data_IF_873335179659
#
_entry.id   IF_873335179659
#
_cell.length_a   1.000
_cell.length_b   1.000
_cell.length_c   1.000
_cell.angle_alpha   90.00
_cell.angle_beta   90.00
_cell.angle_gamma   90.00
#
_symmetry.space_group_name_H-M   'P 1'
#
loop_
_entity.id
_entity.type
_entity.pdbx_description
1 polymer ?
#
# COMPACT_ATOMS: atom_id res chain seq x y z
N UNK A 1 22.37 12.80 -87.69
CA UNK A 1 21.83 13.21 -86.71
C UNK A 1 21.01 12.25 -85.70
N UNK A 2 20.45 12.06 -86.13
CA UNK A 2 19.23 10.67 -85.30
C UNK A 2 19.99 9.71 -84.71
N UNK A 3 20.79 9.43 -85.19
CA UNK A 3 21.65 7.88 -84.62
C UNK A 3 22.44 8.54 -83.32
N UNK A 4 22.65 9.86 -83.58
CA UNK A 4 23.57 10.36 -82.10
C UNK A 4 22.75 10.88 -80.82
N UNK A 5 21.32 11.43 -81.60
CA UNK A 5 20.61 12.00 -80.42
C UNK A 5 20.20 10.48 -79.92
N UNK A 6 19.73 9.43 -80.22
CA UNK A 6 19.57 7.94 -80.08
C UNK A 6 20.63 7.02 -78.88
N UNK A 7 21.58 7.51 -79.00
CA UNK A 7 23.21 7.27 -78.73
C UNK A 7 22.95 8.03 -77.40
N UNK A 8 22.83 9.19 -77.06
CA UNK A 8 23.15 9.97 -76.14
C UNK A 8 21.69 9.73 -75.43
N UNK A 9 20.49 9.68 -75.66
CA UNK A 9 19.43 9.10 -75.09
C UNK A 9 19.61 7.77 -74.16
N UNK A 10 20.52 6.90 -75.17
CA UNK A 10 20.47 5.47 -74.61
C UNK A 10 21.74 5.83 -73.26
N UNK A 11 22.94 6.54 -73.49
CA UNK A 11 23.89 6.66 -72.35
C UNK A 11 22.95 6.74 -71.13
N UNK A 12 22.13 7.98 -71.37
CA UNK A 12 21.45 9.09 -70.40
C UNK A 12 20.60 7.74 -69.52
N UNK A 13 20.21 7.01 -70.28
CA UNK A 13 18.62 5.60 -69.70
C UNK A 13 19.49 4.44 -69.08
N UNK A 14 21.23 4.69 -69.42
CA UNK A 14 21.79 3.71 -68.81
C UNK A 14 22.41 4.23 -67.72
N UNK A 15 22.92 5.40 -67.27
CA UNK A 15 23.29 6.30 -66.49
C UNK A 15 22.27 6.15 -64.92
N UNK A 16 20.53 6.64 -65.90
CA UNK A 16 19.93 6.31 -64.30
C UNK A 16 19.35 4.95 -64.28
N UNK A 17 19.42 4.06 -65.15
CA UNK A 17 19.10 2.70 -64.11
C UNK A 17 20.42 2.44 -63.09
N UNK A 18 21.95 2.69 -63.52
CA UNK A 18 22.68 2.44 -62.94
C UNK A 18 22.36 3.17 -61.71
N UNK A 19 22.02 4.83 -61.69
CA UNK A 19 21.92 5.43 -59.97
C UNK A 19 20.50 4.78 -59.67
N UNK A 20 19.90 4.36 -60.41
CA UNK A 20 18.56 3.58 -60.03
C UNK A 20 18.74 2.39 -58.75
N UNK A 21 19.77 1.65 -60.08
CA UNK A 21 20.05 0.20 -59.38
C UNK A 21 20.81 0.57 -57.37
N UNK A 22 21.80 1.91 -57.87
CA UNK A 22 22.62 2.01 -56.22
C UNK A 22 21.51 2.07 -55.48
N UNK A 23 20.27 3.29 -56.03
CA UNK A 23 19.81 3.61 -54.68
C UNK A 23 18.93 2.10 -54.27
N UNK A 24 18.08 1.21 -54.82
CA UNK A 24 17.70 0.12 -54.54
C UNK A 24 18.79 -0.74 -53.86
N UNK A 25 19.78 -0.60 -53.94
CA UNK A 25 20.74 -1.77 -52.88
C UNK A 25 20.55 -0.89 -51.44
N UNK A 26 20.94 0.64 -51.90
CA UNK A 26 20.79 1.18 -50.44
C UNK A 26 20.16 1.27 -49.45
N UNK A 27 18.59 1.38 -50.22
CA UNK A 27 17.46 0.52 -49.38
C UNK A 27 17.12 -0.68 -49.18
N UNK A 28 17.62 -1.54 -49.91
CA UNK A 28 17.83 -3.14 -49.14
C UNK A 28 18.65 -3.05 -48.13
N UNK A 29 19.58 -2.53 -48.18
CA UNK A 29 20.37 -2.64 -47.15
C UNK A 29 19.99 -2.02 -45.49
N UNK A 30 19.52 -1.06 -46.30
CA UNK A 30 18.36 0.07 -44.55
C UNK A 30 16.82 -0.99 -44.47
N UNK A 31 16.51 -1.44 -45.16
CA UNK A 31 15.29 -2.13 -44.86
C UNK A 31 15.86 -3.52 -43.83
N UNK A 32 16.85 -3.95 -44.44
CA UNK A 32 17.43 -5.09 -43.35
C UNK A 32 17.96 -4.81 -42.34
N UNK A 33 19.05 -3.33 -42.09
CA UNK A 33 19.01 -2.85 -40.82
C UNK A 33 18.22 -2.76 -40.17
N UNK A 34 16.21 -1.88 -40.53
CA UNK A 34 15.39 -2.10 -39.61
C UNK A 34 14.98 -3.16 -39.24
N UNK A 35 14.65 -4.31 -39.83
CA UNK A 35 14.47 -5.21 -39.59
C UNK A 35 15.16 -6.14 -38.74
N UNK A 36 16.48 -6.10 -38.20
CA UNK A 36 17.44 -6.62 -37.53
C UNK A 36 17.28 -5.79 -36.27
N UNK A 37 16.85 -4.35 -36.02
CA UNK A 37 16.50 -3.57 -35.51
C UNK A 37 15.08 -3.79 -34.83
N UNK A 38 14.19 -3.81 -35.59
CA UNK A 38 12.48 -4.69 -34.92
C UNK A 38 13.03 -5.62 -34.35
N UNK A 39 13.19 -6.68 -34.63
CA UNK A 39 13.95 -7.93 -33.45
C UNK A 39 14.44 -7.93 -32.84
N UNK A 40 15.41 -6.93 -32.18
CA UNK A 40 15.61 -6.90 -30.90
C UNK A 40 14.78 -6.04 -30.44
N UNK A 41 13.67 -4.81 -30.49
CA UNK A 41 13.18 -4.09 -29.69
C UNK A 41 12.02 -5.63 -29.57
N UNK A 42 11.29 -6.13 -30.64
CA UNK A 42 10.40 -7.02 -29.77
C UNK A 42 11.06 -8.01 -28.90
N UNK A 43 12.16 -8.51 -29.20
CA UNK A 43 12.87 -9.56 -28.19
C UNK A 43 13.07 -9.10 -26.74
N UNK A 44 13.52 -7.39 -26.68
CA UNK A 44 13.31 -6.20 -25.30
C UNK A 44 12.36 -6.30 -24.94
N UNK A 45 11.10 -6.32 -25.81
CA UNK A 45 9.91 -5.95 -24.79
C UNK A 45 8.83 -6.75 -24.58
N UNK A 46 9.64 -8.40 -25.16
CA UNK A 46 8.66 -9.75 -24.99
C UNK A 46 9.90 -10.14 -23.36
N UNK A 47 10.74 -9.88 -23.55
CA UNK A 47 11.78 -10.50 -22.10
C UNK A 47 10.78 -9.27 -20.85
N UNK A 48 10.89 -7.86 -20.99
CA UNK A 48 10.48 -7.05 -20.67
C UNK A 48 8.97 -7.13 -19.63
N UNK A 49 8.23 -7.92 -20.60
CA UNK A 49 6.68 -8.18 -20.97
C UNK A 49 6.84 -9.50 -19.55
N UNK A 50 7.60 -10.36 -19.96
CA UNK A 50 8.00 -11.61 -18.82
C UNK A 50 8.46 -11.43 -17.45
N UNK A 51 9.31 -10.27 -17.72
CA UNK A 51 9.88 -10.01 -15.98
C UNK A 51 8.40 -9.41 -15.28
N UNK A 52 7.93 -8.35 -15.90
CA UNK A 52 6.90 -7.47 -15.50
C UNK A 52 5.99 -8.39 -14.54
N UNK A 53 5.55 -9.65 -15.97
CA UNK A 53 4.60 -10.27 -15.14
C UNK A 53 5.09 -11.23 -13.68
N UNK A 54 5.86 -11.68 -13.75
CA UNK A 54 6.66 -12.29 -12.52
C UNK A 54 6.77 -11.30 -11.98
N UNK A 55 6.91 -10.08 -11.88
CA UNK A 55 6.97 -9.10 -10.61
C UNK A 55 5.90 -8.68 -10.21
N UNK A 56 4.61 -8.61 -11.00
CA UNK A 56 3.46 -8.83 -10.59
C UNK A 56 2.77 -9.91 -10.02
N UNK A 57 3.43 -11.08 -10.45
CA UNK A 57 2.49 -12.30 -9.69
C UNK A 57 3.07 -12.41 -8.22
N UNK A 58 4.46 -11.99 -7.66
CA UNK A 58 4.92 -11.64 -6.49
C UNK A 58 4.89 -10.58 -5.84
N UNK A 59 4.37 -9.55 -6.03
CA UNK A 59 3.96 -8.33 -5.63
C UNK A 59 2.21 -8.75 -5.33
N UNK A 60 1.43 -9.39 -6.32
CA UNK A 60 0.12 -10.39 -5.57
C UNK A 60 0.60 -11.23 -4.59
N UNK A 61 1.17 -12.14 -4.52
CA UNK A 61 1.55 -13.03 -3.34
C UNK A 61 2.08 -11.74 -2.09
N UNK A 62 2.88 -11.27 -2.28
CA UNK A 62 2.50 -10.22 -1.16
C UNK A 62 1.86 -9.60 -0.39
N UNK A 63 0.93 -9.30 -0.97
CA UNK A 63 -0.36 -8.47 -0.90
C UNK A 63 -1.48 -9.60 0.01
N UNK A 64 -1.12 -10.95 -0.66
CA UNK A 64 -2.13 -11.54 0.11
C UNK A 64 -1.37 -12.28 1.72
N UNK A 65 -0.04 -12.27 1.21
CA UNK A 65 0.49 -12.60 2.86
C UNK A 65 -0.32 -10.97 3.32
N UNK A 66 0.37 -10.02 3.30
CA UNK A 66 -0.56 -8.76 3.90
C UNK A 66 -1.64 -8.89 4.41
N UNK A 67 -2.98 -9.12 4.01
CA UNK A 67 -4.09 -9.12 4.27
C UNK A 67 -3.91 -10.64 4.80
N UNK A 68 -3.85 -11.19 4.84
CA UNK A 68 -3.90 -12.71 6.33
C UNK A 68 -3.29 -12.12 7.14
N UNK A 69 -2.27 -11.59 7.31
CA UNK A 69 -1.49 -10.64 8.76
C UNK A 69 -2.28 -9.67 9.26
N UNK A 70 -3.06 -8.93 8.48
CA UNK A 70 -4.04 -7.89 9.01
C UNK A 70 -5.18 -8.55 9.51
N UNK A 71 -5.68 -9.76 8.57
CA UNK A 71 -7.04 -10.44 9.76
C UNK A 71 -6.17 -10.86 11.06
N UNK A 72 -5.21 -11.51 10.86
CA UNK A 72 -4.84 -12.10 12.07
C UNK A 72 -4.35 -10.51 13.47
N UNK A 73 -4.04 -9.75 12.73
CA UNK A 73 -3.92 -8.49 13.59
C UNK A 73 -5.58 -8.09 14.47
N UNK A 74 -6.44 -7.83 13.51
CA UNK A 74 -7.81 -7.85 13.85
C UNK A 74 -8.63 -8.65 14.59
N UNK A 75 -8.11 -10.00 14.58
CA UNK A 75 -8.78 -10.70 15.48
C UNK A 75 -7.99 -10.80 16.93
N UNK A 76 -6.83 -10.52 16.93
CA UNK A 76 -5.85 -10.37 18.26
C UNK A 76 -6.50 -8.81 18.79
N UNK A 77 -6.17 -7.96 18.13
CA UNK A 77 -7.42 -6.56 18.50
C UNK A 77 -8.68 -6.73 18.92
N UNK A 78 -9.94 -7.83 18.53
CA UNK A 78 -10.77 -7.93 18.55
C UNK A 78 -10.67 -8.72 20.27
N UNK A 79 -9.52 -9.58 20.39
CA UNK A 79 -9.33 -10.31 21.54
C UNK A 79 -9.14 -9.51 22.69
N UNK A 80 -8.12 -8.46 22.85
CA UNK A 80 -7.53 -7.62 23.64
C UNK A 80 -9.09 -6.59 23.72
N UNK A 81 -9.74 -6.35 23.48
CA UNK A 81 -11.01 -5.41 23.36
C UNK A 81 -11.73 -6.34 24.40
N UNK A 82 -11.92 -7.87 23.92
CA UNK A 82 -13.08 -8.23 24.96
C UNK A 82 -12.33 -8.49 25.94
N UNK A 83 -11.19 -9.04 26.15
CA UNK A 83 -10.24 -9.21 27.62
C UNK A 83 -10.49 -7.83 28.55
N UNK A 84 -9.90 -6.69 27.71
CA UNK A 84 -10.30 -5.18 28.09
C UNK A 84 -11.79 -4.71 29.18
N UNK A 85 -12.85 -5.20 28.29
CA UNK A 85 -14.25 -4.98 28.39
C UNK A 85 -14.50 -5.69 30.24
N UNK A 86 -13.72 -7.03 30.10
CA UNK A 86 -13.86 -7.73 31.51
C UNK A 86 -13.12 -7.36 32.79
N UNK A 87 -12.17 -6.56 32.18
CA UNK A 87 -11.28 -5.92 33.88
C UNK A 87 -12.11 -4.83 34.16
N UNK A 88 -12.35 -4.90 35.57
CA UNK A 88 -12.82 -3.98 36.26
C UNK A 88 -12.34 -2.54 35.92
N UNK A 89 -13.56 -1.97 35.56
CA UNK A 89 -13.20 0.14 35.24
C UNK A 89 -12.45 0.14 36.46
N UNK A 90 -11.91 1.43 36.14
CA UNK A 90 -11.09 2.48 37.86
C UNK A 90 -12.55 2.78 38.53
N UNK A 91 -13.53 3.18 37.97
CA UNK A 91 -14.48 3.67 38.50
C UNK A 91 -14.94 2.33 39.68
N UNK A 92 -15.03 0.97 39.05
CA UNK A 92 -15.75 -0.43 40.22
C UNK A 92 -14.92 -0.36 41.01
N UNK A 93 -12.85 -0.50 40.94
CA UNK A 93 -11.87 -0.18 41.50
C UNK A 93 -11.65 0.99 42.47
N UNK A 94 -12.29 2.33 42.33
CA UNK A 94 -12.41 2.88 43.29
C UNK A 94 -13.98 2.99 44.23
N UNK A 95 -14.83 2.25 43.25
CA UNK A 95 -16.18 1.98 44.90
C UNK A 95 -15.90 0.58 46.03
N UNK A 96 -14.71 0.10 45.23
CA UNK A 96 -14.23 -1.41 46.11
C UNK A 96 -13.44 -0.71 46.78
N UNK A 97 -12.38 0.56 46.43
CA UNK A 97 -11.57 0.98 47.45
C UNK A 97 -12.27 1.85 48.95
N UNK A 98 -13.27 2.48 48.42
CA UNK A 98 -14.05 3.27 49.03
C UNK A 98 -15.18 2.57 50.02
N UNK A 99 -15.39 0.93 49.51
CA UNK A 99 -16.02 0.44 50.51
C UNK A 99 -15.08 -0.34 51.41
N UNK A 100 -14.05 -0.77 51.26
CA UNK A 100 -12.81 -1.00 51.89
C UNK A 100 -12.43 -0.40 52.99
N UNK A 101 -12.51 1.27 52.69
CA UNK A 101 -12.38 2.28 54.18
C UNK A 101 -13.23 2.04 54.76
N UNK A 102 -14.71 2.60 54.46
CA UNK A 102 -15.73 1.94 55.11
C UNK A 102 -15.90 1.17 56.20
N UNK A 103 -15.49 0.09 55.42
CA UNK A 103 -15.21 -1.27 56.43
C UNK A 103 -14.53 -1.57 57.22
N UNK A 104 -13.36 -0.73 56.95
CA UNK A 104 -11.73 -1.30 57.64
C UNK A 104 -12.08 -0.61 59.15
N UNK A 105 -12.12 -1.57 59.76
CA UNK A 105 -12.43 -0.95 61.36
C UNK A 105 -10.99 -0.32 61.96
N UNK A 106 -9.80 -0.49 61.59
CA UNK A 106 -8.99 0.51 61.67
C UNK A 106 -9.19 2.29 61.60
N UNK A 107 -9.85 2.69 60.38
CA UNK A 107 -10.13 3.79 59.67
C UNK A 107 -11.71 4.01 59.88
N UNK A 108 -12.52 3.32 60.37
CA UNK A 108 -13.93 3.51 60.73
C UNK A 108 -14.05 4.21 61.72
N UNK A 109 -14.74 4.90 61.79
CA UNK A 109 -15.66 5.31 63.18
C UNK A 109 -16.94 5.19 63.34
N UNK A 110 -17.42 3.88 63.22
CA UNK A 110 -18.76 3.47 64.14
C UNK A 110 -19.66 4.51 64.78
N UNK A 111 -20.44 4.93 65.02
CA UNK A 111 -21.09 5.63 65.70
C UNK A 111 -22.71 5.26 65.66
N UNK A 112 -23.43 5.53 67.13
CA UNK A 112 -24.53 4.79 67.32
C UNK A 112 -25.37 6.15 66.51
N UNK A 113 -26.68 5.92 66.20
CA UNK A 113 -27.94 6.52 65.81
C UNK A 113 -28.37 8.29 66.89
N UNK A 114 -28.14 7.86 67.88
CA UNK A 114 -27.68 9.10 68.87
C UNK A 114 -27.00 9.77 68.81
N UNK A 115 -25.70 8.99 68.48
CA UNK A 115 -24.21 10.15 68.57
C UNK A 115 -24.40 10.61 67.05
N UNK A 116 -24.63 10.46 65.70
CA UNK A 116 -25.11 10.67 64.80
C UNK A 116 -25.85 12.11 65.04
N UNK A 117 -27.05 11.97 65.23
CA UNK A 117 -27.96 13.25 65.25
C UNK A 117 -27.22 14.66 66.37
N UNK A 118 -26.73 14.06 67.26
CA UNK A 118 -26.27 14.88 67.99
C UNK A 118 -24.68 15.82 67.27
N UNK A 119 -24.41 15.28 66.63
CA UNK A 119 -22.95 15.51 65.60
C UNK A 119 -23.90 16.55 64.83
N UNK A 120 -24.83 16.25 63.84
CA UNK A 120 -25.48 16.80 62.61
C UNK A 120 -26.29 18.08 63.45
N UNK A 121 -26.77 18.11 64.56
CA UNK A 121 -27.78 19.18 65.22
C UNK A 121 -25.72 20.33 65.97
N UNK A 122 -25.63 19.77 65.93
CA UNK A 122 -24.07 21.23 66.23
C UNK A 122 -23.31 21.30 65.12
N UNK A 123 -23.50 20.78 64.27
CA UNK A 123 -22.87 21.10 62.68
C UNK A 123 -23.75 21.87 62.15
N UNK A 124 -25.54 22.17 62.18
CA UNK A 124 -26.32 22.78 61.66
C UNK A 124 -26.54 23.91 62.24
N UNK A 125 -26.19 23.47 63.69
CA UNK A 125 -25.99 25.40 64.89
C UNK A 125 -24.93 26.24 64.74
N UNK A 126 -23.80 25.27 64.00
CA UNK A 126 -22.73 26.40 63.44
C UNK A 126 -22.44 26.45 62.22
N UNK A 127 -23.24 26.50 61.38
CA UNK A 127 -23.49 27.45 59.93
C UNK A 127 -24.84 28.48 59.94
N UNK A 128 -25.86 28.55 61.21
CA UNK A 128 -26.29 29.39 61.12
C UNK A 128 -25.52 30.91 62.33
#
# INVERSE_FOLDING_TARGET
MAEREIAEITSEIVRRLNENTRRIKLLEQSMERIEERIGKVEESVLARLSDLKVELDKLGIKLNSISDRLKLLENEVNRINKELDKKASKAELKQLENFIDLINPITSKFVTLDQLDRILDERLAKKA
#
